data_IF_208625436833
#
_entry.id   IF_208625436833
#
_cell.length_a   1.000
_cell.length_b   1.000
_cell.length_c   1.000
_cell.angle_alpha   90.00
_cell.angle_beta   90.00
_cell.angle_gamma   90.00
#
_symmetry.space_group_name_H-M   'P 1'
#
loop_
_entity.id
_entity.type
_entity.pdbx_description
1 polymer ?
#
# COMPACT_ATOMS: atom_id res chain seq x y z
N UNK A 1 -8.97 8.75 -14.54
CA UNK A 1 -10.18 7.42 -14.88
C UNK A 1 -11.29 8.18 -14.98
N UNK A 2 -11.93 7.26 -15.42
CA UNK A 2 -13.49 7.46 -15.73
C UNK A 2 -14.18 7.30 -14.74
N UNK A 3 -15.25 8.31 -14.50
CA UNK A 3 -16.17 8.23 -13.34
C UNK A 3 -16.97 7.14 -13.44
N UNK A 4 -17.64 5.92 -14.44
CA UNK A 4 -18.04 4.88 -14.77
C UNK A 4 -17.39 3.60 -13.77
N UNK A 5 -16.34 3.90 -13.96
CA UNK A 5 -15.34 2.68 -13.51
C UNK A 5 -15.41 2.80 -12.02
N UNK A 6 -15.00 3.54 -11.67
CA UNK A 6 -14.80 3.75 -9.67
C UNK A 6 -16.29 3.74 -9.70
N UNK A 7 -17.26 3.85 -9.72
CA UNK A 7 -18.73 3.49 -9.98
C UNK A 7 -18.89 2.31 -10.01
N UNK A 8 -18.44 1.86 -10.85
CA UNK A 8 -18.47 0.43 -10.89
C UNK A 8 -17.78 -0.65 -10.06
N UNK A 9 -16.62 -0.26 -9.29
CA UNK A 9 -15.84 -0.77 -8.55
C UNK A 9 -16.70 -0.59 -7.36
N UNK A 10 -17.30 0.79 -6.95
CA UNK A 10 -17.97 1.33 -5.46
C UNK A 10 -19.26 0.00 -4.91
N UNK A 11 -19.73 -0.24 -6.26
CA UNK A 11 -20.83 -0.87 -6.53
C UNK A 11 -20.47 -2.52 -6.50
N UNK A 12 -19.31 -2.97 -6.63
CA UNK A 12 -18.57 -4.60 -5.83
C UNK A 12 -19.06 -5.04 -4.61
N UNK A 13 -19.47 -6.16 -4.41
CA UNK A 13 -19.24 -7.16 -3.04
C UNK A 13 -17.85 -6.36 -2.46
N UNK A 14 -18.07 -7.00 -1.29
CA UNK A 14 -16.30 -6.77 -0.57
C UNK A 14 -15.65 -7.88 -1.17
N UNK A 15 -15.77 -8.89 -1.12
CA UNK A 15 -14.82 -9.96 -1.75
C UNK A 15 -14.18 -9.60 -3.53
N UNK A 16 -14.81 -9.09 -3.89
CA UNK A 16 -14.28 -8.74 -5.54
C UNK A 16 -13.58 -7.43 -5.09
N UNK A 17 -14.35 -6.30 -4.10
CA UNK A 17 -13.51 -4.95 -3.74
C UNK A 17 -12.16 -5.50 -3.59
N UNK A 18 -11.75 -6.50 -2.27
CA UNK A 18 -10.35 -6.91 -1.96
C UNK A 18 -9.69 -7.54 -2.98
N UNK A 19 -10.23 -8.39 -3.79
CA UNK A 19 -9.57 -8.91 -5.24
C UNK A 19 -8.91 -7.42 -6.10
N UNK A 20 -9.97 -6.68 -6.00
CA UNK A 20 -9.31 -5.69 -7.27
C UNK A 20 -8.31 -4.88 -6.24
N UNK A 21 -8.30 -4.63 -4.83
CA UNK A 21 -7.46 -3.94 -4.00
C UNK A 21 -5.85 -4.50 -4.07
N UNK A 22 -6.18 -6.12 -3.82
CA UNK A 22 -5.16 -7.18 -4.06
C UNK A 22 -4.43 -7.04 -5.30
N UNK A 23 -4.47 -7.23 -6.08
CA UNK A 23 -4.20 -7.43 -8.02
C UNK A 23 -3.67 -5.62 -7.74
N UNK A 24 -4.34 -4.12 -7.57
CA UNK A 24 -3.15 -3.16 -7.39
C UNK A 24 -2.23 -3.54 -6.40
N UNK A 25 -2.48 -3.48 -5.30
CA UNK A 25 -1.14 -3.64 -3.85
C UNK A 25 -0.18 -4.61 -4.70
N UNK A 26 -0.51 -5.78 -5.53
CA UNK A 26 0.69 -6.33 -5.82
C UNK A 26 1.60 -5.67 -6.92
N UNK A 27 0.78 -4.32 -8.16
CA UNK A 27 1.62 -4.03 -8.68
C UNK A 27 2.06 -2.57 -8.15
N UNK A 28 1.64 -2.21 -7.12
CA UNK A 28 2.56 -1.33 -6.23
C UNK A 28 3.31 -1.96 -5.25
N UNK A 29 3.14 -3.08 -4.77
CA UNK A 29 4.49 -3.70 -4.16
C UNK A 29 6.00 -3.87 -5.12
N UNK A 30 5.75 -4.02 -6.41
CA UNK A 30 6.94 -3.95 -7.83
C UNK A 30 7.20 -2.63 -7.42
N UNK A 31 6.71 -1.50 -7.45
CA UNK A 31 7.31 -0.11 -7.38
C UNK A 31 7.97 0.02 -6.93
N UNK A 32 7.55 -0.26 -4.96
CA UNK A 32 8.45 -0.19 -3.95
C UNK A 32 9.61 -1.13 -3.73
N UNK A 33 9.59 -2.46 -4.63
CA UNK A 33 11.09 -3.04 -4.40
C UNK A 33 11.88 -2.68 -5.27
N UNK A 34 11.70 -1.68 -6.73
CA UNK A 34 12.25 -1.43 -7.30
C UNK A 34 12.72 0.33 -6.91
N UNK A 35 12.23 1.24 -6.02
CA UNK A 35 12.74 2.31 -5.88
C UNK A 35 13.29 2.48 -4.10
N UNK A 36 13.16 1.26 -3.72
CA UNK A 36 13.60 1.54 -2.48
C UNK A 36 14.61 0.46 -2.13
N UNK A 37 16.01 1.16 -1.46
CA UNK A 37 16.95 0.47 -1.02
C UNK A 37 16.59 -0.88 0.22
N UNK A 38 16.83 -1.77 0.39
CA UNK A 38 16.94 -2.52 1.59
C UNK A 38 17.46 -2.50 2.54
N UNK A 39 18.42 -1.31 2.44
CA UNK A 39 19.41 -0.36 3.79
C UNK A 39 19.36 0.69 3.83
N UNK A 40 18.36 1.42 3.61
CA UNK A 40 17.75 2.64 3.88
C UNK A 40 17.63 3.08 5.49
N UNK A 41 18.63 3.75 5.89
CA UNK A 41 18.27 4.71 7.37
C UNK A 41 18.15 5.60 7.42
N UNK A 42 17.31 6.07 8.43
CA UNK A 42 16.99 7.58 8.68
C UNK A 42 17.39 7.80 10.32
N UNK A 43 16.91 9.32 10.64
CA UNK A 43 17.21 9.65 11.99
C UNK A 43 15.70 10.14 12.75
N UNK A 44 15.14 9.23 13.38
CA UNK A 44 13.90 9.98 13.89
C UNK A 44 14.33 11.13 14.74
N UNK A 45 13.36 12.09 14.54
CA UNK A 45 13.16 13.54 15.31
C UNK A 45 13.09 13.88 16.68
N UNK A 46 12.29 12.48 17.57
CA UNK A 46 11.41 12.57 18.67
C UNK A 46 13.39 12.35 19.57
N UNK A 47 13.89 11.58 19.63
CA UNK A 47 14.92 11.25 20.33
C UNK A 47 16.45 10.94 19.49
N UNK A 48 16.48 11.40 18.49
CA UNK A 48 17.45 11.32 17.74
C UNK A 48 18.07 10.17 16.62
N UNK A 49 17.26 8.92 17.41
CA UNK A 49 18.43 7.91 17.35
C UNK A 49 18.54 7.04 15.53
N UNK A 50 19.59 6.56 15.32
CA UNK A 50 19.64 6.10 13.87
C UNK A 50 18.86 4.82 13.43
N UNK A 51 17.56 4.49 12.97
CA UNK A 51 16.79 3.64 13.00
C UNK A 51 16.76 3.02 11.34
N UNK A 52 16.40 1.89 10.98
CA UNK A 52 16.43 1.30 9.54
C UNK A 52 15.21 1.26 8.75
N UNK A 53 15.11 1.24 7.88
CA UNK A 53 13.62 1.46 6.92
C UNK A 53 13.07 -0.52 6.82
N UNK A 54 12.63 -0.87 7.52
CA UNK A 54 12.31 -2.48 7.16
C UNK A 54 11.59 -2.47 5.86
N UNK A 55 12.18 -2.63 4.60
CA UNK A 55 11.54 -2.59 3.11
C UNK A 55 11.23 -3.73 2.52
N UNK A 56 11.22 -4.89 4.12
CA UNK A 56 10.21 -6.24 3.59
C UNK A 56 8.87 -6.25 3.88
N UNK A 57 8.70 -5.49 4.67
CA UNK A 57 7.85 -4.70 5.14
C UNK A 57 6.05 -4.97 4.81
N UNK A 58 6.27 -4.22 3.26
CA UNK A 58 4.92 -4.17 2.57
C UNK A 58 4.48 -5.58 1.66
N UNK A 59 5.89 -5.86 1.36
CA UNK A 59 5.68 -7.59 1.40
C UNK A 59 4.94 -8.35 1.98
N UNK A 60 5.63 -8.32 3.43
CA UNK A 60 4.78 -8.73 4.39
C UNK A 60 3.46 -8.60 4.91
N UNK A 61 3.17 -7.43 4.71
CA UNK A 61 1.39 -7.04 4.76
C UNK A 61 1.11 -7.24 3.59
N UNK A 62 1.03 -7.84 2.74
CA UNK A 62 0.62 -7.90 1.46
C UNK A 62 0.16 -9.56 1.16
N UNK A 63 1.21 -10.30 1.60
CA UNK A 63 1.19 -11.67 2.03
C UNK A 63 0.17 -12.49 3.05
N UNK A 64 0.46 -11.30 4.64
CA UNK A 64 -0.78 -11.63 5.54
C UNK A 64 -2.17 -11.58 4.98
N UNK A 65 -2.34 -10.17 4.07
CA UNK A 65 -3.76 -9.73 3.53
C UNK A 65 -4.10 -10.95 2.67
N UNK A 66 -3.18 -11.75 1.76
CA UNK A 66 -3.97 -12.56 0.86
C UNK A 66 -3.58 -14.39 1.56
N UNK A 67 -3.04 -14.23 2.34
CA UNK A 67 -2.77 -15.59 3.57
C UNK A 67 -3.86 -15.32 4.87
N UNK A 68 -4.16 -13.97 5.27
CA UNK A 68 -5.37 -14.37 6.36
C UNK A 68 -4.35 -14.55 7.91
N UNK A 69 -2.94 -14.55 7.51
CA UNK A 69 -2.37 -14.62 8.82
C UNK A 69 -1.68 -13.47 9.14
N UNK A 70 -1.12 -13.57 11.22
CA UNK A 70 -0.16 -13.13 11.32
C UNK A 70 -0.06 -11.49 11.56
N UNK A 71 -1.06 -10.89 11.91
CA UNK A 71 -1.65 -9.37 12.09
C UNK A 71 -0.79 -8.38 13.40
N UNK A 72 -0.16 -9.03 14.38
CA UNK A 72 0.38 -8.11 15.37
C UNK A 72 1.82 -8.10 15.54
N UNK A 73 2.43 -8.83 15.11
CA UNK A 73 3.74 -8.61 14.41
C UNK A 73 4.30 -8.04 13.18
N UNK A 74 3.42 -7.74 12.39
CA UNK A 74 3.27 -6.81 11.22
C UNK A 74 3.11 -5.47 11.82
N UNK A 75 2.12 -5.35 12.67
CA UNK A 75 1.06 -4.36 13.17
C UNK A 75 2.33 -2.85 13.52
N UNK A 76 3.14 -4.10 14.51
CA UNK A 76 3.88 -3.62 15.65
C UNK A 76 5.22 -2.74 14.37
N UNK A 77 5.60 -3.47 13.59
CA UNK A 77 6.44 -3.35 12.70
C UNK A 77 6.57 -1.82 11.49
N UNK A 78 4.99 -1.86 11.38
CA UNK A 78 4.37 -0.59 11.13
C UNK A 78 4.67 1.48 11.50
N UNK A 79 4.75 0.92 13.11
CA UNK A 79 3.95 1.85 14.14
C UNK A 79 5.46 3.17 13.80
N UNK A 80 6.63 2.70 13.72
CA UNK A 80 7.92 3.31 13.46
C UNK A 80 7.76 4.25 12.36
N UNK A 81 8.18 3.21 11.44
CA UNK A 81 8.34 3.92 10.03
C UNK A 81 7.04 4.69 9.25
N UNK A 82 5.70 4.40 9.63
CA UNK A 82 4.79 5.62 9.39
C UNK A 82 4.60 7.03 10.13
N UNK A 83 5.10 6.66 11.37
CA UNK A 83 5.10 8.10 12.35
C UNK A 83 6.22 9.05 11.73
N UNK A 84 7.13 8.22 10.83
CA UNK A 84 8.60 8.31 10.61
C UNK A 84 8.04 9.04 9.02
N UNK A 85 7.48 8.97 8.12
CA UNK A 85 6.72 9.13 6.93
C UNK A 85 6.43 10.71 7.60
N UNK A 86 5.17 10.43 8.33
CA UNK A 86 4.26 11.66 8.47
C UNK A 86 4.95 12.85 9.45
N UNK A 87 6.38 12.50 9.87
CA UNK A 87 7.21 13.78 10.25
C UNK A 87 8.51 14.62 9.18
N UNK A 88 8.03 13.39 8.12
CA UNK A 88 9.43 13.63 7.28
C UNK A 88 10.67 13.17 7.36
N UNK A 89 10.80 12.50 9.02
CA UNK A 89 12.16 12.05 9.10
C UNK A 89 12.71 10.99 7.92
N UNK A 90 11.46 10.14 7.46
CA UNK A 90 11.73 9.55 6.18
C UNK A 90 11.43 10.09 4.62
N UNK A 91 12.00 10.48 3.79
CA UNK A 91 11.88 10.84 2.22
C UNK A 91 11.85 9.73 1.88
N UNK A 92 11.09 9.50 0.82
CA UNK A 92 11.08 8.35 -0.14
C UNK A 92 10.54 9.30 -1.20
N UNK A 93 11.21 8.31 -2.29
CA UNK A 93 10.40 8.93 -3.92
C UNK A 93 8.96 8.59 -3.75
N UNK A 94 8.02 9.49 -4.28
CA UNK A 94 6.84 10.22 -3.93
C UNK A 94 5.30 8.40 -4.21
N UNK A 95 6.02 7.76 -5.36
CA UNK A 95 5.81 6.58 -5.95
C UNK A 95 5.74 5.56 -4.98
N UNK A 96 6.70 5.27 -4.19
CA UNK A 96 7.46 4.39 -3.25
C UNK A 96 6.56 4.86 -1.83
N UNK A 97 5.78 6.23 -1.41
CA UNK A 97 5.49 6.88 -0.38
C UNK A 97 4.01 6.50 -0.75
N UNK A 98 3.56 6.79 -1.80
CA UNK A 98 2.36 6.32 -2.31
C UNK A 98 2.14 4.04 -2.05
N UNK A 99 2.74 3.66 -2.62
CA UNK A 99 3.00 2.21 -2.57
C UNK A 99 2.82 1.34 -1.19
N UNK A 100 3.91 1.97 0.07
CA UNK A 100 4.08 2.07 0.94
C UNK A 100 2.45 2.10 1.26
N UNK A 101 1.70 3.12 1.57
CA UNK A 101 0.43 3.51 2.09
C UNK A 101 -0.81 2.67 1.56
N UNK A 102 -0.70 2.32 0.17
CA UNK A 102 -1.52 1.57 -0.13
C UNK A 102 -1.72 -0.02 0.31
N UNK A 103 -0.45 -0.84 0.61
CA UNK A 103 -0.43 -1.82 0.94
C UNK A 103 -0.51 -1.56 2.62
N UNK A 104 -0.34 -0.38 3.57
CA UNK A 104 -0.69 -0.43 4.84
C UNK A 104 -2.15 -0.55 4.93
N UNK A 105 -2.72 0.39 4.17
CA UNK A 105 -4.15 0.67 3.75
C UNK A 105 -5.02 -0.67 4.42
N UNK A 106 -4.56 -1.38 2.94
CA UNK A 106 -5.36 -2.47 2.30
C UNK A 106 -5.13 -3.84 3.87
N UNK A 107 -3.76 -3.50 4.43
CA UNK A 107 -3.30 -4.80 5.74
C UNK A 107 -4.17 -3.92 6.70
N UNK A 108 -4.62 -2.87 7.22
CA UNK A 108 -5.62 -2.29 8.15
C UNK A 108 -6.61 -2.49 7.95
N UNK A 109 -7.07 -2.22 6.47
CA UNK A 109 -8.91 -2.25 6.13
C UNK A 109 -9.01 -4.26 6.46
N UNK A 110 -8.31 -4.93 5.83
CA UNK A 110 -8.46 -6.82 5.78
C UNK A 110 -7.83 -7.63 6.71
N UNK A 111 -6.59 -6.92 7.66
CA UNK A 111 -6.57 -7.58 8.62
C UNK A 111 -6.67 -7.34 9.80
N UNK A 112 -6.74 -5.56 9.91
CA UNK A 112 -6.63 -5.05 11.56
C UNK A 112 -8.29 -4.51 11.58
N UNK A 113 -9.15 -5.01 10.01
CA UNK A 113 -10.59 -4.85 10.51
C UNK A 113 -11.06 -3.11 10.82
N UNK A 114 -9.84 -2.10 9.93
CA UNK A 114 -10.53 -0.69 10.26
C UNK A 114 -10.63 -0.12 9.46
N UNK A 115 -12.10 0.44 9.82
CA UNK A 115 -12.67 1.03 8.50
C UNK A 115 -11.80 2.07 7.72
N UNK A 116 -12.21 2.31 6.70
CA UNK A 116 -11.52 2.99 5.40
C UNK A 116 -12.18 3.17 4.18
N UNK A 117 -12.02 4.49 3.54
CA UNK A 117 -12.88 4.66 2.33
C UNK A 117 -12.48 3.58 1.13
N UNK A 118 -13.40 2.72 0.90
CA UNK A 118 -12.87 2.19 -0.26
C UNK A 118 -12.20 2.56 -1.42
N UNK A 119 -12.56 3.63 -1.66
CA UNK A 119 -11.73 4.30 -2.97
C UNK A 119 -10.35 4.38 -2.34
N UNK A 120 -9.28 4.56 -1.10
CA UNK A 120 -8.38 5.30 -1.04
C UNK A 120 -7.38 3.81 -1.42
N UNK A 121 -7.63 2.92 -1.38
CA UNK A 121 -6.22 1.62 -1.48
C UNK A 121 -6.41 1.62 -2.83
N UNK A 122 -7.22 2.00 -3.90
CA UNK A 122 -7.39 2.05 -5.31
C UNK A 122 -6.10 2.88 -5.63
N UNK A 123 -7.37 4.42 -5.27
CA UNK A 123 -6.32 5.25 -5.62
C UNK A 123 -4.47 5.47 -5.13
N UNK A 124 -4.42 5.30 -4.08
CA UNK A 124 -3.07 5.44 -3.95
C UNK A 124 -2.19 3.67 -4.79
N UNK A 125 -3.13 2.87 -4.36
CA UNK A 125 -1.89 2.30 -5.48
C UNK A 125 -1.57 2.28 -7.15
N UNK A 126 -2.83 3.04 -7.46
CA UNK A 126 -2.67 3.53 -8.66
C UNK A 126 -1.88 4.82 -9.48
N UNK A 127 -1.52 5.83 -8.09
CA UNK A 127 -0.96 6.90 -7.60
C UNK A 127 0.86 6.53 -7.74
N UNK A 128 0.92 5.01 -6.72
CA UNK A 128 2.14 5.01 -7.08
C UNK A 128 3.27 4.30 -8.40
N UNK A 129 2.15 3.66 -9.48
CA UNK A 129 2.32 3.21 -10.66
C UNK A 129 2.98 4.14 -11.93
N UNK A 130 2.23 5.47 -11.54
CA UNK A 130 2.19 6.42 -12.33
C UNK A 130 1.49 6.15 -13.80
N UNK A 131 1.06 7.48 -14.73
CA UNK A 131 -0.27 7.51 -15.32
C UNK A 131 -0.44 6.61 -16.75
N UNK A 132 0.78 5.93 -17.12
CA UNK A 132 0.45 5.35 -17.91
C UNK A 132 0.56 3.97 -17.37
N UNK A 133 1.41 3.14 -16.44
CA UNK A 133 0.96 2.03 -16.09
C UNK A 133 -0.56 2.03 -15.16
N UNK A 134 -0.80 3.47 -14.67
CA UNK A 134 -2.18 2.90 -13.88
C UNK A 134 -3.48 2.52 -14.57
N UNK A 135 -4.15 3.18 -15.68
CA UNK A 135 -4.68 2.81 -16.69
C UNK A 135 -5.07 1.04 -16.85
N UNK A 136 -3.90 0.62 -17.30
CA UNK A 136 -3.80 -0.68 -17.33
C UNK A 136 -3.70 -1.68 -16.43
N UNK A 137 -3.34 -1.29 -15.37
CA UNK A 137 -3.09 -1.92 -13.76
C UNK A 137 -4.69 -1.84 -13.35
N UNK A 138 -5.83 -0.71 -13.85
CA UNK A 138 -7.06 -0.55 -13.44
C UNK A 138 -7.97 -1.97 -14.05
N UNK A 139 -7.84 -1.36 -15.41
CA UNK A 139 -8.81 -2.77 -16.28
C UNK A 139 -8.46 -3.87 -15.71
N UNK A 140 -7.27 -4.09 -16.02
CA UNK A 140 -6.81 -5.62 -15.88
C UNK A 140 -7.22 -6.05 -14.39
N UNK A 141 -7.54 -5.26 -12.89
CA UNK A 141 -7.63 -5.08 -11.42
C UNK A 141 -9.40 -5.56 -12.09
N UNK A 142 -10.24 -4.81 -12.85
CA UNK A 142 -11.31 -4.98 -12.52
C UNK A 142 -11.89 -5.86 -13.65
N UNK A 143 -11.46 -6.90 -14.43
CA UNK A 143 -11.45 -7.94 -14.99
C UNK A 143 -12.27 -7.62 -16.23
N UNK A 144 -12.46 -6.08 -17.16
CA UNK A 144 -12.75 -5.93 -17.98
C UNK A 144 -12.14 -7.05 -19.13
N UNK A 145 -12.75 -7.48 -19.90
CA UNK A 145 -12.44 -7.74 -21.12
C UNK A 145 -11.51 -7.43 -21.81
#
# INVERSE_FOLDING_TARGET
>A
MHPTAIQYYLEMDSAAQKRVQVLLCQQALQVWEQLVPTNLTYRESVVGTEQELDASLPRAALVAVVSGQNAKAIKARYLEPIVALEDEDIVLPKRAEFAYYAIYNLFSAQVLQQPLDPWLVPNQALAAMGDEAAASAWERALGAP
#
